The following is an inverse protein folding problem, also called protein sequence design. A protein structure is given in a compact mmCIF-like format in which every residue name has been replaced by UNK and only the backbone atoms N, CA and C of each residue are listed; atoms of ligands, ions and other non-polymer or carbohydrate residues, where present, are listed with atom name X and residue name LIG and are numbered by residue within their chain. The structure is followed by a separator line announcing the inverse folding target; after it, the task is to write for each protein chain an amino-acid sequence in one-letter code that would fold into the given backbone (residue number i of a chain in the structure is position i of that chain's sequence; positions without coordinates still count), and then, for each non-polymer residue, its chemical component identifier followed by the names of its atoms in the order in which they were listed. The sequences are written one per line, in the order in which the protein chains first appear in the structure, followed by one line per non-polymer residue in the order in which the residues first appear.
data_IF_589686922244
#
_entry.id   IF_589686922244
#
_cell.length_a   1.000
_cell.length_b   1.000
_cell.length_c   1.000
_cell.angle_alpha   90.00
_cell.angle_beta   90.00
_cell.angle_gamma   90.00
#
_symmetry.space_group_name_H-M   'P 1'
#
loop_
_entity.id
_entity.type
_entity.pdbx_description
1 polymer ?
#
# COMPACT_ATOMS: atom_id res chain seq x y z
N UNK A 1 46.54 24.09 -21.80
CA UNK A 1 45.28 23.38 -21.21
C UNK A 1 43.92 23.38 -21.99
N UNK A 2 43.78 21.93 -23.50
CA UNK A 2 42.67 22.17 -24.08
C UNK A 2 41.41 22.13 -23.27
N UNK A 3 40.20 23.05 -23.51
CA UNK A 3 39.24 22.67 -22.69
C UNK A 3 38.19 21.08 -22.92
N UNK A 4 39.03 20.35 -23.04
CA UNK A 4 38.91 19.39 -22.77
C UNK A 4 39.04 18.58 -21.57
N UNK A 5 40.53 19.26 -21.41
CA UNK A 5 41.72 18.26 -20.18
C UNK A 5 40.70 19.29 -18.60
N UNK A 6 40.19 20.31 -18.76
CA UNK A 6 39.90 21.28 -18.01
C UNK A 6 37.91 20.27 -17.58
N UNK A 7 37.25 20.45 -18.67
CA UNK A 7 36.15 19.87 -18.11
C UNK A 7 36.59 17.96 -17.75
N UNK A 8 37.53 16.63 -18.09
CA UNK A 8 37.96 15.92 -17.63
C UNK A 8 38.16 15.98 -16.10
N UNK A 9 38.98 17.12 -15.90
CA UNK A 9 38.81 17.29 -14.18
C UNK A 9 38.33 17.82 -13.39
N UNK A 10 37.48 18.23 -13.88
CA UNK A 10 36.38 18.92 -13.50
C UNK A 10 35.37 17.49 -13.48
N UNK A 11 35.40 17.01 -14.12
CA UNK A 11 34.40 15.62 -14.05
C UNK A 11 34.94 14.61 -12.94
N UNK A 12 36.07 14.16 -13.02
CA UNK A 12 36.78 13.63 -11.48
C UNK A 12 36.41 13.71 -10.62
N UNK A 13 37.08 15.33 -10.57
CA UNK A 13 36.27 15.79 -8.76
C UNK A 13 34.94 15.64 -8.81
N UNK A 14 34.02 15.84 -9.31
CA UNK A 14 32.56 15.47 -8.97
C UNK A 14 32.47 14.57 -9.17
N UNK A 15 32.92 13.60 -9.64
CA UNK A 15 32.53 12.18 -9.08
C UNK A 15 33.44 11.62 -7.63
N UNK A 16 34.42 12.18 -7.73
CA UNK A 16 34.89 12.10 -6.04
C UNK A 16 33.93 12.52 -5.21
N UNK A 17 33.86 13.51 -5.07
CA UNK A 17 32.76 14.00 -4.33
C UNK A 17 31.46 13.34 -4.24
N UNK A 18 30.89 12.80 -5.58
CA UNK A 18 30.20 11.90 -5.32
C UNK A 18 30.21 10.93 -4.95
N UNK A 19 30.89 9.90 -5.11
CA UNK A 19 31.78 8.80 -4.08
C UNK A 19 31.57 9.42 -2.63
N UNK A 20 32.47 10.29 -2.06
CA UNK A 20 32.34 10.24 -0.67
C UNK A 20 31.31 10.59 0.22
N UNK A 21 30.69 11.09 -0.53
CA UNK A 21 28.81 11.61 -0.38
C UNK A 21 28.07 10.05 -0.27
N UNK A 22 28.57 9.03 -1.29
CA UNK A 22 27.83 8.46 -0.88
C UNK A 22 28.51 7.27 0.29
N UNK A 23 29.99 7.20 0.11
CA UNK A 23 30.39 6.91 1.13
C UNK A 23 30.36 7.45 2.58
N UNK A 24 29.88 8.67 2.80
CA UNK A 24 29.80 9.18 4.18
C UNK A 24 28.11 8.61 4.88
N UNK A 25 26.88 8.80 3.22
CA UNK A 25 25.77 7.59 3.34
C UNK A 25 25.87 6.53 4.35
N UNK A 26 27.04 5.91 3.66
CA UNK A 26 27.06 3.99 3.75
C UNK A 26 27.53 4.24 5.00
N UNK A 27 28.19 5.13 5.59
CA UNK A 27 29.27 4.79 6.38
C UNK A 27 28.82 5.24 8.07
N UNK A 28 27.31 6.45 7.68
CA UNK A 28 26.17 6.85 8.35
C UNK A 28 25.92 5.84 9.84
N UNK A 29 26.03 4.93 10.70
CA UNK A 29 26.23 4.73 11.75
C UNK A 29 24.34 4.32 11.61
N UNK A 30 23.73 3.01 11.59
CA UNK A 30 22.52 2.62 12.21
C UNK A 30 22.24 3.15 13.67
N UNK A 31 21.02 4.13 13.03
CA UNK A 31 20.64 4.97 14.10
C UNK A 31 19.11 5.45 14.06
N UNK A 32 18.32 5.95 15.32
CA UNK A 32 17.21 6.14 15.43
C UNK A 32 16.24 6.81 14.07
N UNK A 33 17.10 7.79 13.15
CA UNK A 33 16.50 7.74 11.95
C UNK A 33 16.00 6.71 10.92
N UNK A 34 16.77 5.68 10.82
CA UNK A 34 16.69 4.67 9.98
C UNK A 34 15.72 4.06 10.50
N UNK A 35 15.24 3.98 11.50
CA UNK A 35 14.33 3.31 12.26
C UNK A 35 13.02 4.07 12.30
N UNK A 36 12.98 5.33 12.00
CA UNK A 36 11.51 6.06 12.15
C UNK A 36 11.03 5.43 10.50
N UNK A 37 12.54 6.03 9.87
CA UNK A 37 12.17 5.66 8.44
C UNK A 37 11.57 4.14 8.16
N UNK A 38 12.14 3.32 8.86
CA UNK A 38 12.01 2.23 8.24
C UNK A 38 10.25 1.69 8.72
N UNK A 39 9.91 2.58 9.98
CA UNK A 39 8.38 2.41 10.74
C UNK A 39 7.41 3.29 9.71
N UNK A 40 7.79 4.16 8.83
CA UNK A 40 6.88 5.11 8.48
C UNK A 40 6.53 4.20 7.29
N UNK A 41 7.67 3.60 6.04
CA UNK A 41 7.39 2.85 5.37
C UNK A 41 6.81 1.47 5.70
N UNK A 42 6.74 1.09 6.90
CA UNK A 42 6.24 -0.31 7.38
C UNK A 42 4.99 0.40 7.63
N UNK A 43 4.47 1.25 7.75
CA UNK A 43 3.09 1.65 8.19
C UNK A 43 2.13 1.77 7.18
N UNK A 44 2.54 2.35 5.80
CA UNK A 44 2.47 1.68 4.64
C UNK A 44 2.17 0.47 3.99
N UNK A 45 2.93 -0.29 4.12
CA UNK A 45 2.64 -1.75 3.58
C UNK A 45 1.85 -1.92 4.77
N UNK A 46 2.22 -2.22 6.02
CA UNK A 46 0.78 -2.57 7.00
C UNK A 46 -0.15 -2.10 6.50
N UNK A 47 -0.93 -1.43 6.24
CA UNK A 47 -2.15 -0.63 6.07
C UNK A 47 -2.51 -1.23 4.15
N UNK A 48 -1.68 -1.25 3.93
CA UNK A 48 -1.74 -1.43 2.12
C UNK A 48 -2.53 -3.05 2.67
N UNK A 49 -1.58 -3.79 3.00
CA UNK A 49 -1.69 -5.34 3.51
C UNK A 49 -2.88 -5.48 4.40
N UNK A 50 -3.62 -4.87 5.21
CA UNK A 50 -4.60 -4.84 5.97
C UNK A 50 -6.03 -4.53 4.65
N UNK A 51 -5.85 -3.75 4.06
CA UNK A 51 -7.20 -3.41 2.99
C UNK A 51 -7.09 -4.37 2.06
N UNK A 52 -6.39 -4.75 1.44
CA UNK A 52 -6.14 -5.84 0.38
C UNK A 52 -6.59 -7.10 0.58
N UNK A 53 -6.41 -7.76 2.43
CA UNK A 53 -6.56 -8.79 2.93
C UNK A 53 -8.19 -8.63 3.40
N UNK A 54 -8.02 -7.74 4.10
CA UNK A 54 -9.54 -7.33 4.90
C UNK A 54 -10.97 -7.61 4.15
N UNK A 55 -10.76 -7.66 3.00
CA UNK A 55 -12.53 -7.95 1.68
C UNK A 55 -12.54 -9.72 2.29
N UNK A 56 -11.54 -10.72 2.23
CA UNK A 56 -12.07 -11.74 2.63
C UNK A 56 -12.94 -12.04 3.67
N UNK A 57 -12.58 -11.29 5.19
CA UNK A 57 -13.33 -11.27 5.76
C UNK A 57 -14.64 -10.29 5.71
N UNK A 58 -14.58 -9.49 4.72
CA UNK A 58 -15.48 -8.64 4.49
C UNK A 58 -16.52 -9.57 3.32
N UNK A 59 -16.43 -10.61 2.96
CA UNK A 59 -16.72 -11.05 1.79
C UNK A 59 -17.57 -12.19 1.93
N UNK A 60 -17.35 -12.59 3.21
CA UNK A 60 -18.28 -13.54 4.18
C UNK A 60 -18.76 -13.09 5.06
N UNK A 61 -18.79 -11.75 5.35
CA UNK A 61 -19.86 -11.03 6.28
C UNK A 61 -21.04 -10.92 5.10
N UNK A 62 -20.60 -10.38 3.87
CA UNK A 62 -21.61 -9.99 3.19
C UNK A 62 -22.44 -10.94 2.45
N UNK A 63 -22.04 -11.93 2.16
CA UNK A 63 -22.64 -13.51 1.91
C UNK A 63 -23.55 -13.75 3.16
N UNK A 64 -23.66 -13.06 4.49
CA UNK A 64 -24.56 -13.63 5.69
C UNK A 64 -25.41 -12.78 5.26
N UNK A 65 -24.97 -11.73 5.26
CA UNK A 65 -26.40 -10.30 5.30
C UNK A 65 -27.15 -9.88 3.79
N UNK A 66 -26.45 -9.88 2.92
CA UNK A 66 -27.36 -9.94 1.32
C UNK A 66 -27.68 -11.18 0.58
N UNK A 67 -26.98 -12.30 0.77
CA UNK A 67 -27.09 -14.04 0.01
C UNK A 67 -27.58 -14.68 1.39
N UNK A 68 -28.40 -14.35 2.32
CA UNK A 68 -29.28 -15.28 3.14
C UNK A 68 -29.76 -16.33 2.42
N UNK A 69 -30.59 -16.10 1.51
CA UNK A 69 -31.08 -17.05 0.87
C UNK A 69 -30.61 -18.11 -0.12
N UNK A 70 -29.44 -17.73 -0.43
CA UNK A 70 -28.50 -18.53 -1.05
C UNK A 70 -27.45 -18.83 -0.29
N UNK A 71 -27.72 -19.97 0.57
CA UNK A 71 -26.70 -20.34 1.51
C UNK A 71 -25.48 -19.38 2.75
N UNK A 72 -26.14 -18.48 2.56
CA UNK A 72 -25.17 -17.19 3.52
C UNK A 72 -23.94 -17.00 2.63
N UNK A 73 -23.54 -17.37 1.56
CA UNK A 73 -22.30 -17.17 0.91
C UNK A 73 -22.67 -16.57 -0.65
N UNK A 74 -21.36 -15.48 -0.76
CA UNK A 74 -21.48 -14.91 -1.76
C UNK A 74 -21.11 -15.85 -2.95
N UNK A 75 -21.92 -15.41 -3.99
CA UNK A 75 -21.49 -15.99 -5.65
C UNK A 75 -20.27 -16.35 -5.92
N UNK A 76 -19.20 -17.18 -6.28
CA UNK A 76 -18.39 -16.93 -6.75
C UNK A 76 -17.45 -16.26 -7.80
N UNK A 77 -18.55 -16.04 -8.51
CA UNK A 77 -18.28 -14.34 -9.70
C UNK A 77 -18.55 -13.41 -8.77
N UNK A 78 -19.13 -12.95 -8.13
CA UNK A 78 -19.00 -11.69 -7.07
C UNK A 78 -17.74 -11.67 -6.22
N UNK A 79 -17.86 -12.36 -5.51
CA UNK A 79 -16.57 -12.73 -4.06
C UNK A 79 -14.84 -12.81 -5.51
N UNK A 80 -15.02 -13.68 -6.43
CA UNK A 80 -13.96 -13.30 -7.50
C UNK A 80 -14.07 -11.90 -7.60
N UNK A 81 -14.72 -10.98 -8.02
CA UNK A 81 -14.87 -9.41 -8.41
C UNK A 81 -14.50 -8.82 -7.20
N UNK A 82 -14.74 -9.01 -6.10
CA UNK A 82 -14.17 -8.41 -4.85
C UNK A 82 -12.95 -8.44 -4.57
N UNK A 83 -12.49 -9.97 -4.94
CA UNK A 83 -10.95 -9.72 -4.62
C UNK A 83 -9.67 -9.23 -5.66
N UNK A 84 -10.46 -9.32 -6.93
CA UNK A 84 -9.95 -8.58 -8.25
C UNK A 84 -10.16 -7.74 -8.53
N UNK A 85 -10.49 -7.01 -8.25
CA UNK A 85 -10.80 -5.70 -8.00
C UNK A 85 -9.79 -4.99 -7.71
N UNK A 86 -9.57 -4.74 -6.47
CA UNK A 86 -8.44 -4.16 -6.00
C UNK A 86 -6.86 -4.19 -6.71
N UNK A 87 -6.61 -5.36 -7.18
CA UNK A 87 -5.59 -5.72 -8.35
C UNK A 87 -5.63 -5.18 -9.42
N UNK A 88 -6.50 -5.21 -9.92
CA UNK A 88 -6.68 -4.29 -11.27
C UNK A 88 -6.82 -2.72 -11.39
N UNK A 89 -6.92 -2.95 -9.84
CA UNK A 89 -6.58 -1.15 -9.74
C UNK A 89 -5.40 -0.89 -9.15
N UNK A 90 -4.75 -1.91 -8.25
CA UNK A 90 -3.21 -1.95 -8.27
C UNK A 90 -1.93 -1.70 -9.20
N UNK A 91 -2.79 -2.43 -10.31
CA UNK A 91 -1.88 -2.72 -11.91
C UNK A 91 -1.71 -1.35 -12.46
N UNK A 92 -3.25 -0.77 -12.59
CA UNK A 92 -3.26 0.04 -13.25
C UNK A 92 -2.20 1.70 -11.90
N UNK A 93 -2.36 1.77 -11.05
CA UNK A 93 -1.83 2.65 -10.00
C UNK A 93 -0.29 2.71 -9.99
N UNK A 94 0.53 1.36 -10.47
CA UNK A 94 1.83 0.66 -10.34
C UNK A 94 2.29 1.83 -12.07
N UNK A 95 1.81 1.23 -12.68
CA UNK A 95 2.35 2.29 -14.45
C UNK A 95 1.67 3.34 -13.99
N UNK A 96 0.50 4.13 -13.67
CA UNK A 96 -0.01 5.20 -13.89
C UNK A 96 1.28 6.67 -12.66
N UNK A 97 1.17 5.67 -11.53
CA UNK A 97 2.08 6.35 -10.75
C UNK A 97 3.51 6.36 -10.91
N UNK A 98 4.37 5.36 -11.32
CA UNK A 98 5.48 4.83 -11.54
C UNK A 98 6.15 6.24 -12.62
N UNK A 99 5.05 6.64 -13.72
CA UNK A 99 5.35 7.81 -14.37
C UNK A 99 5.51 8.87 -13.63
N UNK A 100 3.95 9.16 -13.23
CA UNK A 100 3.88 10.12 -12.61
C UNK A 100 4.69 10.83 -11.20
N UNK A 101 5.68 9.79 -10.73
CA UNK A 101 6.01 10.02 -9.57
C UNK A 101 7.41 10.82 -10.17
N UNK A 102 8.22 10.37 -11.68
CA UNK A 102 9.44 10.56 -12.33
C UNK A 102 8.87 12.19 -12.62
N UNK A 103 7.70 12.36 -13.02
CA UNK A 103 7.47 13.66 -13.29
C UNK A 103 7.19 14.84 -12.78
N UNK A 104 6.24 14.96 -11.33
CA UNK A 104 5.79 15.63 -10.82
C UNK A 104 6.37 15.62 -9.32
N UNK A 105 7.53 14.76 -9.01
CA UNK A 105 8.26 14.86 -7.74
C UNK A 105 7.45 13.48 -6.68
N UNK A 106 8.24 12.71 -6.25
CA UNK A 106 7.87 11.77 -5.06
C UNK A 106 7.25 12.05 -3.87
N UNK A 107 7.92 13.15 -3.40
CA UNK A 107 7.18 13.37 -1.69
C UNK A 107 5.83 13.59 -2.29
N UNK A 108 5.34 14.62 -3.22
CA UNK A 108 3.85 15.06 -3.23
C UNK A 108 2.91 13.53 -3.79
N UNK A 109 3.56 12.61 -4.66
CA UNK A 109 2.79 11.53 -5.21
C UNK A 109 2.15 10.64 -3.77
N UNK A 110 3.17 10.63 -2.71
CA UNK A 110 3.42 9.86 -1.50
C UNK A 110 1.86 10.41 -0.84
N UNK A 111 1.60 11.65 -0.77
CA UNK A 111 0.68 12.24 -0.55
C UNK A 111 -0.74 12.05 -0.75
N UNK A 112 -0.98 11.91 -2.31
CA UNK A 112 -2.19 11.64 -3.21
C UNK A 112 -2.24 11.00 -3.57
N UNK A 113 -1.93 9.55 -3.14
CA UNK A 113 -2.00 8.35 -3.22
C UNK A 113 -2.59 7.64 -1.65
N UNK A 114 -2.35 8.61 -0.67
CA UNK A 114 -2.66 8.33 0.63
C UNK A 114 -4.09 9.11 0.99
N UNK A 115 -4.39 9.60 -0.10
CA UNK A 115 -5.50 10.82 -0.05
C UNK A 115 -6.65 10.18 -0.99
N UNK A 116 -6.02 9.32 -1.83
CA UNK A 116 -7.27 8.40 -2.44
C UNK A 116 -7.31 7.12 -2.35
N UNK A 117 -6.49 6.57 -1.11
CA UNK A 117 -6.68 5.48 -0.11
C UNK A 117 -7.95 5.73 0.82
N UNK A 118 -7.55 6.64 1.43
CA UNK A 118 -8.78 7.38 2.50
C UNK A 118 -10.00 7.52 1.73
N UNK A 119 -9.89 8.28 0.91
CA UNK A 119 -11.72 8.81 0.00
C UNK A 119 -11.87 7.14 -0.27
N UNK A 120 -11.16 6.34 -1.01
CA UNK A 120 -11.82 5.08 -1.41
C UNK A 120 -11.85 3.82 -0.46
N UNK A 121 -11.45 4.08 0.87
CA UNK A 121 -11.79 3.69 2.26
C UNK A 121 -13.29 4.03 2.70
N UNK A 122 -13.42 5.62 3.08
CA UNK A 122 -14.47 5.89 3.26
C UNK A 122 -15.54 5.63 2.30
N UNK A 123 -15.34 6.15 1.11
CA UNK A 123 -16.47 5.41 0.38
C UNK A 123 -17.26 3.76 0.24
N UNK A 124 -15.76 2.66 0.73
CA UNK A 124 -16.41 1.75 0.68
C UNK A 124 -17.03 1.34 2.26
N UNK A 125 -16.71 1.96 2.77
CA UNK A 125 -17.22 1.80 4.65
C UNK A 125 -18.95 2.28 4.39
N UNK A 126 -18.99 3.87 3.43
CA UNK A 126 -20.54 4.34 3.21
C UNK A 126 -21.13 3.25 2.23
N UNK A 127 -20.75 2.61 1.35
CA UNK A 127 -21.61 2.10 0.30
C UNK A 127 -22.80 1.21 1.25
N UNK A 128 -23.76 1.63 0.25
CA UNK A 128 -25.10 0.92 0.91
C UNK A 128 -26.02 0.64 -0.34
N UNK A 129 -26.82 -0.51 0.18
CA UNK A 129 -27.91 -0.71 -1.09
C UNK A 129 -29.26 0.01 -1.78
N UNK A 130 -28.67 0.18 -3.39
CA UNK A 130 -29.03 0.98 -4.46
C UNK A 130 -29.74 0.37 -5.27
N UNK A 131 -31.01 1.69 -5.67
CA UNK A 131 -32.14 0.98 -6.50
C UNK A 131 -31.60 0.81 -8.21
N UNK A 132 -30.23 1.36 -7.83
CA UNK A 132 -29.41 1.15 -9.74
C UNK A 132 -28.21 0.18 -9.46
N UNK A 133 -27.45 0.22 -8.34
CA UNK A 133 -26.13 -0.77 -7.83
C UNK A 133 -26.52 -1.51 -6.75
N UNK A 134 -26.18 -2.34 -6.94
CA UNK A 134 -26.02 -3.52 -5.83
C UNK A 134 -24.68 -3.07 -4.75
N UNK A 135 -25.15 -3.04 -3.83
CA UNK A 135 -23.93 -2.96 -2.73
C UNK A 135 -22.28 -3.83 -3.19
N UNK A 136 -22.15 -5.02 -3.20
CA UNK A 136 -21.12 -5.19 -3.82
C UNK A 136 -20.47 -4.63 -4.82
N UNK A 137 -20.95 -4.44 -6.14
CA UNK A 137 -20.69 -3.41 -7.24
C UNK A 137 -20.13 -2.01 -6.62
N UNK A 138 -20.90 -1.34 -5.92
CA UNK A 138 -20.67 0.05 -5.45
C UNK A 138 -18.57 -0.21 -4.70
N UNK A 139 -19.01 -1.19 -3.61
CA UNK A 139 -17.49 -2.01 -3.45
C UNK A 139 -17.00 -2.26 -4.23
N UNK A 140 -17.07 -2.90 -5.01
CA UNK A 140 -15.69 -3.58 -6.22
C UNK A 140 -15.14 -1.80 -7.12
N UNK A 141 -16.54 -0.84 -6.99
CA UNK A 141 -16.20 0.08 -7.54
C UNK A 141 -14.56 1.00 -6.49
N UNK A 142 -14.97 1.72 -5.62
CA UNK A 142 -14.34 1.99 -4.38
C UNK A 142 -12.68 1.16 -3.89
N UNK A 143 -12.90 -0.44 -4.40
CA UNK A 143 -11.86 -0.90 -4.14
C UNK A 143 -11.05 -0.89 -5.68
N UNK A 144 -11.42 -0.71 -6.45
CA UNK A 144 -10.49 -0.61 -7.34
C UNK A 144 -9.66 1.00 -7.92
N UNK A 145 -10.54 2.06 -7.02
CA UNK A 145 -9.73 3.40 -7.00
C UNK A 145 -8.76 3.07 -5.61
N UNK A 146 -8.82 2.56 -4.49
CA UNK A 146 -8.08 1.90 -3.68
C UNK A 146 -7.06 1.37 -3.89
N UNK A 147 -7.24 0.33 -4.72
CA UNK A 147 -6.45 -0.23 -5.41
C UNK A 147 -5.51 0.36 -5.91
N UNK A 148 -6.07 1.32 -6.99
CA UNK A 148 -4.84 2.46 -7.20
C UNK A 148 -4.30 3.42 -6.91
N UNK A 149 -4.74 3.65 -5.55
CA UNK A 149 -3.89 4.14 -4.40
C UNK A 149 -2.76 3.54 -4.20
N UNK A 150 -2.65 2.67 -4.10
CA UNK A 150 -2.21 1.16 -3.24
C UNK A 150 -0.61 0.96 -4.14
N UNK A 151 -1.33 1.01 -5.29
CA UNK A 151 -0.42 0.29 -6.58
C UNK A 151 0.77 2.14 -6.73
N UNK A 152 0.35 2.95 -5.94
CA UNK A 152 1.89 4.03 -6.02
C UNK A 152 2.74 3.50 -4.58
N UNK A 153 1.74 3.29 -3.78
CA UNK A 153 3.01 3.15 -2.77
C UNK A 153 4.54 2.12 -3.09
N UNK A 154 3.98 1.10 -4.02
CA UNK A 154 5.23 0.38 -3.95
C UNK A 154 6.04 0.71 -4.36
N UNK A 155 6.27 1.83 -5.88
CA UNK A 155 7.39 2.09 -6.35
C UNK A 155 7.67 3.09 -5.67
N UNK A 156 6.89 4.23 -4.59
CA UNK A 156 7.67 5.39 -4.07
C UNK A 156 8.15 4.30 -2.69
N UNK A 157 7.89 3.60 -1.94
CA UNK A 157 8.25 3.00 -0.81
C UNK A 157 9.61 2.25 -1.42
N UNK A 158 9.57 1.47 -2.34
CA UNK A 158 11.19 1.23 -2.62
C UNK A 158 11.95 2.52 -3.13
N UNK A 159 11.66 3.31 -3.35
CA UNK A 159 12.47 4.49 -3.73
C UNK A 159 12.72 4.91 -2.70
N UNK A 160 11.98 5.42 -1.41
CA UNK A 160 12.68 5.75 0.12
C UNK A 160 13.05 5.39 0.76
N UNK A 161 12.85 3.61 0.51
CA UNK A 161 13.76 2.97 1.43
C UNK A 161 15.08 2.85 0.72
N UNK A 162 15.26 2.72 -0.52
CA UNK A 162 16.22 3.11 -1.07
C UNK A 162 17.36 3.65 -1.03
N UNK A 163 16.66 5.30 -0.67
CA UNK A 163 17.65 6.28 -0.74
C UNK A 163 17.93 6.53 0.95
N UNK A 164 17.22 6.17 1.87
CA UNK A 164 17.47 5.63 3.50
C UNK A 164 17.69 4.45 3.91
N UNK A 165 18.54 3.71 3.05
CA UNK A 165 19.13 2.55 3.59
C UNK A 165 20.36 2.75 3.68
N UNK A 166 21.16 2.18 4.21
CA UNK A 166 23.14 1.98 4.58
C UNK A 166 22.56 0.52 3.95
N UNK A 167 23.86 0.78 2.66
CA UNK A 167 24.67 -0.50 2.25
C UNK A 167 24.58 -2.01 2.67
N UNK A 168 25.00 -2.20 4.32
CA UNK A 168 25.48 -3.13 4.68
C UNK A 168 23.88 -3.89 5.58
N UNK A 169 23.13 -3.15 5.74
CA UNK A 169 21.67 -3.29 6.74
C UNK A 169 19.96 -3.03 5.49
N UNK A 170 20.63 -2.76 4.28
CA UNK A 170 19.66 -2.21 3.29
C UNK A 170 18.90 -3.55 2.72
N UNK A 171 18.88 -4.79 2.82
CA UNK A 171 17.84 -5.81 2.85
C UNK A 171 17.12 -6.17 3.92
N UNK A 172 18.13 -6.12 5.12
CA UNK A 172 17.46 -6.40 6.58
C UNK A 172 16.22 -5.08 6.78
N UNK A 173 16.67 -3.89 6.05
CA UNK A 173 15.29 -2.93 6.37
C UNK A 173 14.45 -3.08 5.56
N UNK A 174 14.43 -3.58 4.16
CA UNK A 174 12.99 -4.27 3.33
C UNK A 174 12.35 -5.10 3.82
N UNK A 175 13.46 -5.71 4.44
CA UNK A 175 12.92 -7.11 4.89
C UNK A 175 11.94 -7.13 5.99
N UNK A 176 11.92 -5.89 7.00
CA UNK A 176 10.80 -5.64 7.89
C UNK A 176 10.31 -5.11 7.08
N UNK A 177 10.37 -3.55 6.61
CA UNK A 177 8.86 -3.37 5.54
C UNK A 177 8.13 -3.95 5.18
N UNK A 178 8.84 -5.36 4.62
CA UNK A 178 7.89 -6.11 3.92
C UNK A 178 7.27 -7.29 5.02
N UNK A 179 8.03 -7.49 5.77
CA UNK A 179 7.47 -8.44 7.01
C UNK A 179 5.90 -8.02 7.71
N UNK A 180 6.01 -6.26 7.74
CA UNK A 180 4.84 -5.57 8.27
C UNK A 180 3.81 -5.92 7.50
N UNK A 181 3.82 -6.49 6.20
CA UNK A 181 2.38 -7.02 5.71
C UNK A 181 1.92 -8.67 6.24
N UNK A 182 2.32 -9.13 6.73
CA UNK A 182 2.34 -10.09 7.58
C UNK A 182 1.13 -9.76 9.22
N UNK A 183 1.79 -8.57 9.39
CA UNK A 183 1.49 -8.32 10.88
C UNK A 183 -0.07 -7.53 10.09
N UNK A 184 -0.10 -6.82 9.24
CA UNK A 184 -1.40 -6.31 8.37
C UNK A 184 -2.21 -7.30 8.06
N UNK A 185 -2.02 -8.50 7.94
CA UNK A 185 -3.25 -8.95 7.39
C UNK A 185 -3.49 -9.84 8.83
N UNK A 186 -2.58 -9.99 9.68
CA UNK A 186 -2.76 -10.38 11.07
C UNK A 186 -3.94 -9.41 12.15
N UNK A 187 -3.21 -8.60 12.26
CA UNK A 187 -4.25 -7.19 12.27
C UNK A 187 -5.96 -6.94 12.05
N UNK A 188 -6.11 -7.02 10.48
CA UNK A 188 -6.98 -7.59 9.94
C UNK A 188 -8.13 -8.46 10.47
N UNK A 189 -7.58 -10.00 10.59
CA UNK A 189 -8.21 -11.04 11.05
C UNK A 189 -8.44 -10.84 12.23
N UNK A 190 -7.76 -10.28 13.51
CA UNK A 190 -8.01 -9.87 14.59
C UNK A 190 -9.34 -8.78 14.82
N UNK A 191 -9.33 -8.19 13.85
CA UNK A 191 -10.38 -6.80 14.27
C UNK A 191 -11.43 -7.37 13.44
N UNK A 192 -11.81 -8.10 12.54
CA UNK A 192 -12.98 -8.99 12.36
C UNK A 192 -13.58 -9.77 13.19
N UNK A 193 -12.03 -10.87 13.98
CA UNK A 193 -12.75 -11.64 14.71
C UNK A 193 -13.34 -10.83 16.38
N UNK A 194 -12.84 -9.03 16.68
CA UNK A 194 -13.46 -8.76 17.66
C UNK A 194 -14.98 -8.32 16.82
N UNK A 195 -14.69 -8.00 15.99
CA UNK A 195 -16.30 -7.63 15.70
C UNK A 195 -17.06 -8.38 15.26
N UNK A 196 -16.85 -9.75 14.81
CA UNK A 196 -18.03 -10.42 14.85
C UNK A 196 -18.39 -10.79 16.65
N UNK A 197 -17.37 -11.32 17.45
CA UNK A 197 -17.88 -11.24 18.79
C UNK A 197 -18.30 -10.24 19.39
N UNK A 198 -18.50 -9.27 18.99
CA UNK A 198 -19.11 -7.90 19.78
C UNK A 198 -20.45 -7.88 19.33
N UNK A 199 -20.33 -8.53 18.28
CA UNK A 199 -21.84 -8.62 17.14
C UNK A 199 -22.75 -9.88 17.47
N UNK A 200 -22.23 -10.94 17.92
CA UNK A 200 -22.44 -12.00 17.98
C UNK A 200 -23.69 -12.28 18.99
N UNK A 201 -24.41 -11.60 19.77
CA UNK A 201 -25.53 -11.52 20.70
C UNK A 201 -26.78 -10.92 19.40
N UNK A 202 -26.36 -10.08 18.82
CA UNK A 202 -27.49 -9.34 17.68
C UNK A 202 -27.78 -10.58 16.44
N UNK A 203 -26.43 -10.90 16.37
CA UNK A 203 -26.73 -12.55 14.70
C UNK A 203 -27.47 -13.15 15.44
N UNK A 204 -27.21 -13.36 16.71
CA UNK A 204 -27.68 -14.96 17.21
C UNK A 204 -29.39 -14.47 17.31
N UNK A 205 -29.78 -13.24 17.30
CA UNK A 205 -31.24 -13.05 17.96
C UNK A 205 -31.85 -12.59 16.39
N UNK A 206 -31.41 -12.36 15.52
CA UNK A 206 -31.68 -12.32 14.04
C UNK A 206 -31.93 -13.80 13.64
#
# INVERSE_FOLDING_TARGET
MTTKEANEIQEVDYLDKRRAALEEIDNAKFGWFHIRACLVAGTGFFMDAYDIFAVNFASAMLGYVYFANQNNTVPNNIDLGLKVSASIGTLLGQLIFGWMADRLGRKRMYGIELMIIIVATLGSSVSGDGYAVTVCGTIMFWRVILGFGIGGDYPLSAIITSEFANKKNRGAMMAAVFAMQGFGILSAAIVALIVVASFKNRIQDD
#
